data_IF_240915884852
#
_entry.id   IF_240915884852
#
_cell.length_a   1.000
_cell.length_b   1.000
_cell.length_c   1.000
_cell.angle_alpha   90.00
_cell.angle_beta   90.00
_cell.angle_gamma   90.00
#
_symmetry.space_group_name_H-M   'P 1'
#
loop_
_entity.id
_entity.type
_entity.pdbx_description
1 polymer ?
#
# COMPACT_ATOMS: atom_id res chain seq x y z
N UNK A 1 -27.26 38.67 -30.72
CA UNK A 1 -26.62 37.99 -30.04
C UNK A 1 -27.22 36.96 -29.30
N UNK A 2 -27.05 35.11 -29.99
CA UNK A 2 -27.43 34.27 -28.85
C UNK A 2 -26.35 33.90 -28.36
N UNK A 3 -26.66 33.96 -26.80
CA UNK A 3 -25.63 33.88 -25.63
C UNK A 3 -25.41 31.57 -25.97
N UNK A 4 -24.37 31.76 -26.16
CA UNK A 4 -24.06 30.18 -25.93
C UNK A 4 -24.13 29.71 -25.09
N UNK A 5 -24.99 28.92 -24.34
CA UNK A 5 -25.58 28.24 -23.48
C UNK A 5 -23.90 26.74 -23.37
N UNK A 6 -23.40 27.04 -22.45
CA UNK A 6 -21.41 26.35 -22.33
C UNK A 6 -22.49 24.88 -21.78
N UNK A 7 -22.55 24.22 -22.51
CA UNK A 7 -22.76 22.58 -22.12
C UNK A 7 -21.97 22.32 -21.12
N UNK A 8 -21.76 22.32 -19.98
CA UNK A 8 -21.21 21.53 -19.09
C UNK A 8 -21.16 20.20 -19.53
N UNK A 9 -19.95 19.40 -19.95
CA UNK A 9 -20.65 17.88 -19.87
C UNK A 9 -20.23 17.38 -18.54
N UNK A 10 -21.66 16.71 -18.04
CA UNK A 10 -22.08 16.16 -16.90
C UNK A 10 -21.27 15.16 -17.01
N UNK A 11 -19.83 14.84 -16.83
CA UNK A 11 -19.49 13.81 -16.52
C UNK A 11 -19.57 13.51 -15.20
N UNK A 12 -20.36 11.67 -16.08
CA UNK A 12 -20.62 11.11 -14.58
C UNK A 12 -19.98 10.69 -13.58
N UNK A 13 -19.77 11.00 -12.38
CA UNK A 13 -19.18 10.63 -11.17
C UNK A 13 -19.32 9.30 -11.22
N UNK A 14 -17.75 9.21 -11.31
CA UNK A 14 -18.15 7.43 -11.29
C UNK A 14 -18.03 7.13 -9.59
N UNK A 15 -18.92 6.48 -9.48
CA UNK A 15 -19.23 5.86 -8.35
C UNK A 15 -18.27 5.15 -7.11
N UNK A 16 -18.31 4.91 -5.96
CA UNK A 16 -17.82 4.36 -5.20
C UNK A 16 -17.56 2.73 -5.42
N UNK A 17 -18.92 1.91 -5.91
CA UNK A 17 -19.18 0.62 -6.29
C UNK A 17 -18.18 0.69 -7.92
N UNK A 18 -18.85 1.44 -8.52
CA UNK A 18 -17.63 1.30 -9.87
C UNK A 18 -16.05 1.14 -10.09
N UNK A 19 -15.83 2.24 -9.05
CA UNK A 19 -14.38 2.10 -8.16
C UNK A 19 -13.54 0.93 -7.85
N UNK A 20 -14.52 0.27 -6.93
CA UNK A 20 -14.26 -1.14 -6.31
C UNK A 20 -14.17 -2.28 -7.42
N UNK A 21 -15.03 -2.31 -8.32
CA UNK A 21 -15.12 -3.31 -9.71
C UNK A 21 -14.10 -3.06 -10.31
N UNK A 22 -13.32 -1.55 -10.73
CA UNK A 22 -12.33 -1.30 -11.41
C UNK A 22 -11.09 -1.58 -11.23
N UNK A 23 -10.72 -1.51 -9.50
CA UNK A 23 -10.16 -1.43 -8.80
C UNK A 23 -9.31 -3.07 -8.98
N UNK A 24 -10.48 -3.75 -8.76
CA UNK A 24 -10.67 -5.08 -8.05
C UNK A 24 -10.08 -5.68 -9.49
N UNK A 25 -10.70 -5.52 -10.13
CA UNK A 25 -10.11 -6.75 -11.63
C UNK A 25 -8.95 -6.09 -12.01
N UNK A 26 -8.03 -4.75 -11.80
CA UNK A 26 -6.80 -4.71 -11.95
C UNK A 26 -5.72 -4.87 -10.97
N UNK A 27 -6.14 -5.19 -9.53
CA UNK A 27 -5.44 -5.74 -8.79
C UNK A 27 -5.55 -7.32 -9.56
N UNK A 28 -6.25 -7.89 -9.56
CA UNK A 28 -6.46 -9.01 -10.22
C UNK A 28 -5.01 -9.64 -11.07
N UNK A 29 -5.20 -8.72 -11.74
CA UNK A 29 -4.50 -8.74 -13.57
C UNK A 29 -2.95 -8.55 -12.78
N UNK A 30 -2.82 -7.21 -11.98
CA UNK A 30 -1.11 -6.84 -11.46
C UNK A 30 -0.62 -8.26 -10.41
N UNK A 31 -1.62 -9.00 -9.63
CA UNK A 31 -1.29 -10.06 -9.25
C UNK A 31 -1.26 -11.21 -9.83
N UNK A 32 -2.02 -11.51 -11.02
CA UNK A 32 -2.20 -12.90 -11.68
C UNK A 32 -0.47 -13.79 -11.77
N UNK A 33 0.26 -12.90 -12.05
CA UNK A 33 1.78 -13.53 -12.47
C UNK A 33 2.21 -14.00 -10.94
N UNK A 34 1.61 -13.53 -10.04
CA UNK A 34 2.44 -14.46 -9.01
C UNK A 34 2.10 -15.69 -8.39
N UNK A 35 3.24 -16.21 -8.08
CA UNK A 35 3.17 -17.55 -7.49
C UNK A 35 3.50 -17.48 -5.81
N UNK A 36 2.03 -18.22 -5.27
CA UNK A 36 2.05 -17.99 -3.86
C UNK A 36 3.24 -18.43 -3.18
N UNK A 37 3.80 -20.39 -3.72
CA UNK A 37 4.97 -20.27 -2.58
C UNK A 37 6.60 -19.24 -3.01
N UNK A 38 5.99 -18.62 -4.33
CA UNK A 38 7.16 -17.39 -3.99
C UNK A 38 7.37 -16.17 -3.32
N UNK A 39 5.80 -15.90 -3.38
CA UNK A 39 5.64 -14.65 -2.34
C UNK A 39 5.68 -15.31 -0.71
N UNK A 40 5.49 -16.19 -0.63
CA UNK A 40 6.01 -16.72 1.17
C UNK A 40 7.08 -17.17 1.23
N UNK A 41 7.54 -17.89 -0.07
CA UNK A 41 9.17 -17.56 -0.08
C UNK A 41 10.22 -16.08 0.44
N UNK A 42 9.49 -15.10 -0.22
CA UNK A 42 10.37 -13.96 -0.29
C UNK A 42 9.77 -13.12 1.13
N UNK A 43 8.65 -13.16 1.41
CA UNK A 43 8.42 -12.52 3.21
C UNK A 43 9.32 -13.01 4.06
N UNK A 44 9.15 -14.59 4.04
CA UNK A 44 10.15 -15.20 4.96
C UNK A 44 11.11 -15.10 5.02
N UNK A 45 11.82 -14.89 3.69
CA UNK A 45 13.35 -14.31 3.74
C UNK A 45 13.43 -13.01 4.04
N UNK A 46 12.77 -12.06 4.24
CA UNK A 46 12.57 -10.78 4.46
C UNK A 46 12.56 -10.81 6.30
N UNK A 47 11.38 -12.00 6.77
CA UNK A 47 11.57 -12.48 8.57
C UNK A 47 12.63 -12.65 8.88
N UNK A 48 13.23 -13.45 8.26
CA UNK A 48 14.57 -14.61 8.57
C UNK A 48 15.59 -13.89 8.59
N UNK A 49 15.95 -12.74 7.55
CA UNK A 49 16.98 -11.59 8.03
C UNK A 49 16.59 -10.75 8.81
N UNK A 50 15.93 -10.62 9.48
CA UNK A 50 15.67 -9.67 10.79
C UNK A 50 15.74 -10.32 11.99
N UNK A 51 15.39 -11.69 11.78
CA UNK A 51 15.46 -12.10 12.78
C UNK A 51 17.05 -12.57 13.50
N UNK A 52 17.89 -13.05 11.97
CA UNK A 52 19.11 -13.77 12.09
C UNK A 52 20.32 -12.39 12.29
N UNK A 53 19.44 -10.88 12.38
CA UNK A 53 20.24 -9.70 12.48
C UNK A 53 20.21 -9.40 14.29
N UNK A 54 19.44 -10.01 14.36
CA UNK A 54 19.24 -9.40 15.57
C UNK A 54 19.44 -10.21 17.18
N UNK A 55 19.91 -9.34 18.05
CA UNK A 55 21.05 -10.18 18.82
C UNK A 55 20.01 -11.26 20.14
N UNK A 56 19.04 -10.99 20.21
CA UNK A 56 17.71 -11.65 21.26
C UNK A 56 16.12 -11.38 20.31
N UNK A 57 15.50 -12.23 20.72
CA UNK A 57 13.95 -11.71 20.34
C UNK A 57 13.26 -10.68 20.95
N UNK A 58 13.80 -9.55 22.14
CA UNK A 58 13.46 -8.23 22.02
C UNK A 58 13.11 -7.38 21.40
N UNK A 59 14.84 -7.71 20.47
CA UNK A 59 15.79 -6.38 20.02
C UNK A 59 15.25 -7.21 18.82
N UNK A 60 14.86 -8.10 18.21
CA UNK A 60 14.03 -8.92 17.07
C UNK A 60 12.63 -7.93 17.27
N UNK A 61 11.69 -8.04 18.07
CA UNK A 61 10.63 -7.47 18.35
C UNK A 61 10.81 -6.17 17.59
N UNK A 62 11.27 -5.43 18.66
CA UNK A 62 11.57 -4.43 18.30
C UNK A 62 11.72 -3.57 16.94
N UNK A 63 12.85 -4.36 16.11
CA UNK A 63 12.95 -3.93 14.84
C UNK A 63 11.94 -4.47 14.14
N UNK A 64 10.75 -5.28 14.00
CA UNK A 64 9.66 -5.80 13.92
C UNK A 64 8.78 -4.52 14.04
N UNK A 65 8.86 -3.99 14.82
CA UNK A 65 7.96 -2.58 15.12
C UNK A 65 8.08 -1.32 14.48
N UNK A 66 9.41 -1.32 14.32
CA UNK A 66 10.19 -0.34 13.69
C UNK A 66 9.84 -0.43 12.21
N UNK A 67 10.33 -1.62 11.81
CA UNK A 67 9.68 -2.24 10.31
C UNK A 67 8.10 -1.74 10.12
N UNK A 68 6.95 -1.92 10.39
CA UNK A 68 5.83 -1.76 10.63
C UNK A 68 5.77 -0.62 10.63
N UNK A 69 6.26 0.38 11.38
CA UNK A 69 5.97 1.65 11.46
C UNK A 69 6.47 2.01 10.24
N UNK A 70 7.64 1.89 9.60
CA UNK A 70 7.90 2.25 8.31
C UNK A 70 7.44 2.17 7.27
N UNK A 71 6.98 0.38 7.27
CA UNK A 71 6.32 0.24 6.06
C UNK A 71 4.88 0.86 6.17
N UNK A 72 3.84 0.99 7.54
CA UNK A 72 2.67 1.76 7.25
C UNK A 72 3.24 2.98 7.08
N UNK A 73 3.85 4.08 7.80
CA UNK A 73 3.77 5.08 6.56
C UNK A 73 4.64 5.36 5.06
N UNK A 74 5.29 4.14 5.06
CA UNK A 74 5.28 4.00 3.08
C UNK A 74 4.17 3.90 3.10
N UNK A 75 3.35 3.19 3.55
CA UNK A 75 2.01 2.83 2.42
C UNK A 75 1.27 4.55 2.70
N UNK A 76 0.78 4.91 3.64
CA UNK A 76 0.31 6.39 3.61
C UNK A 76 1.21 6.97 2.57
N UNK A 77 2.09 7.36 2.43
CA UNK A 77 3.25 8.30 0.99
C UNK A 77 2.32 7.44 -0.04
N UNK A 78 2.19 6.47 -0.58
CA UNK A 78 1.80 5.89 -1.77
C UNK A 78 0.23 6.78 -2.12
N UNK A 79 -0.51 5.96 -0.59
CA UNK A 79 -1.56 7.19 -1.54
C UNK A 79 -1.83 8.37 -1.19
N UNK A 80 -0.93 9.39 -0.40
CA UNK A 80 -1.20 10.53 -1.21
C UNK A 80 -0.42 11.06 -2.42
N UNK A 81 0.33 10.18 -2.99
CA UNK A 81 1.01 10.50 -4.65
C UNK A 81 -0.08 9.66 -5.21
N UNK A 82 -0.90 9.11 -4.67
CA UNK A 82 -2.00 8.55 -5.78
C UNK A 82 -3.46 9.79 -5.49
N UNK A 83 -3.75 10.36 -4.13
CA UNK A 83 -4.31 11.25 -4.05
C UNK A 83 -4.17 12.50 -4.89
N UNK A 84 -2.88 12.83 -4.50
CA UNK A 84 -2.15 13.93 -5.56
C UNK A 84 -2.70 14.01 -6.93
N UNK A 85 -2.51 12.53 -7.64
CA UNK A 85 -2.65 12.40 -9.21
C UNK A 85 -4.54 12.34 -9.45
N UNK A 86 -5.16 11.68 -8.66
CA UNK A 86 -6.98 11.93 -8.81
C UNK A 86 -7.18 13.79 -8.49
N UNK A 87 -7.05 14.11 -7.98
CA UNK A 87 -7.11 15.42 -7.47
C UNK A 87 -6.48 16.51 -8.38
N UNK A 88 -5.14 16.49 -8.68
CA UNK A 88 -4.88 17.10 -9.60
C UNK A 88 -5.41 16.68 -11.48
N UNK A 89 -6.24 15.33 -11.39
CA UNK A 89 -6.33 14.62 -12.68
C UNK A 89 -5.18 14.81 -13.90
N UNK A 90 -3.65 14.60 -13.33
CA UNK A 90 -2.66 14.30 -14.05
C UNK A 90 -1.75 13.11 -13.75
N UNK A 91 -1.39 12.90 -14.59
CA UNK A 91 -0.41 11.56 -14.32
C UNK A 91 1.11 11.75 -14.31
N UNK A 92 1.76 11.42 -12.92
CA UNK A 92 3.27 11.97 -12.66
C UNK A 92 4.22 10.86 -13.72
N UNK A 93 5.04 11.17 -14.11
CA UNK A 93 5.58 10.27 -14.22
C UNK A 93 6.91 8.90 -13.49
N UNK A 94 6.89 7.84 -14.07
CA UNK A 94 7.40 7.18 -13.19
C UNK A 94 8.63 7.75 -11.92
N UNK A 95 10.13 8.39 -12.67
CA UNK A 95 10.54 8.90 -12.22
C UNK A 95 10.00 9.89 -10.86
N UNK A 96 9.21 10.75 -11.19
CA UNK A 96 8.84 11.76 -10.13
C UNK A 96 7.72 10.84 -8.50
N UNK A 97 7.38 9.71 -9.06
CA UNK A 97 7.12 8.83 -8.06
C UNK A 97 8.09 8.27 -7.43
N UNK A 98 8.83 7.59 -7.91
CA UNK A 98 9.95 7.14 -7.31
C UNK A 98 10.94 8.26 -6.41
N UNK A 99 10.69 9.40 -6.91
CA UNK A 99 11.65 10.53 -6.21
C UNK A 99 10.66 10.91 -5.19
N UNK A 100 9.66 11.24 -4.93
CA UNK A 100 8.46 11.03 -4.20
C UNK A 100 8.42 10.20 -2.81
N UNK A 101 8.22 9.04 -3.10
CA UNK A 101 8.65 7.98 -2.72
C UNK A 101 9.79 7.86 -1.65
N UNK A 102 11.03 8.42 -2.43
CA UNK A 102 12.07 8.07 -1.42
C UNK A 102 12.50 9.51 -0.91
N UNK A 103 11.65 10.33 -0.76
CA UNK A 103 11.94 11.82 -0.34
C UNK A 103 10.39 11.49 1.47
N UNK A 104 10.05 10.62 0.87
CA UNK A 104 8.88 10.47 2.03
C UNK A 104 9.67 9.24 2.64
N UNK A 105 10.11 8.40 2.26
CA UNK A 105 11.08 7.33 2.78
C UNK A 105 11.88 7.61 3.94
N UNK A 106 12.99 8.66 3.29
CA UNK A 106 13.91 9.59 3.82
C UNK A 106 13.06 9.78 5.07
N UNK A 107 12.14 10.80 5.07
CA UNK A 107 11.78 11.69 5.98
C UNK A 107 11.24 10.55 7.14
N UNK A 108 10.68 9.59 6.67
CA UNK A 108 10.01 8.46 7.60
C UNK A 108 11.18 8.15 8.57
N UNK A 109 12.21 7.70 7.99
CA UNK A 109 13.54 7.47 8.55
C UNK A 109 14.00 8.36 9.67
N UNK A 110 14.36 9.50 9.32
CA UNK A 110 14.35 10.69 10.19
C UNK A 110 13.57 11.15 11.43
N UNK A 111 12.22 10.26 11.70
CA UNK A 111 10.94 10.34 12.70
C UNK A 111 10.92 9.23 13.22
N UNK A 112 11.37 7.58 12.48
CA UNK A 112 11.39 7.01 12.70
C UNK A 112 10.88 6.12 13.94
N UNK A 113 11.77 6.46 15.42
CA UNK A 113 11.92 6.74 16.34
C UNK A 113 10.78 7.35 17.47
N UNK A 114 10.07 8.42 16.78
CA UNK A 114 9.02 9.22 17.32
C UNK A 114 7.60 8.22 16.64
N UNK A 115 7.55 7.63 15.87
CA UNK A 115 6.82 7.29 14.92
C UNK A 115 6.44 5.62 15.50
N UNK A 116 7.52 4.85 15.64
CA UNK A 116 7.29 3.52 16.41
C UNK A 116 6.52 3.58 17.77
N UNK A 117 6.28 4.21 18.45
CA UNK A 117 5.59 4.42 19.82
C UNK A 117 4.22 4.52 19.81
N UNK A 118 3.52 4.88 18.39
CA UNK A 118 2.35 4.87 17.77
C UNK A 118 2.10 3.70 17.50
N UNK A 119 2.58 2.94 17.03
CA UNK A 119 2.45 1.62 16.14
C UNK A 119 2.48 0.11 16.98
N UNK A 120 3.01 0.59 18.15
CA UNK A 120 3.16 0.19 19.39
C UNK A 120 1.70 -0.37 20.07
N UNK A 121 0.92 0.46 20.13
CA UNK A 121 -0.42 0.39 21.01
C UNK A 121 -0.78 -0.99 20.35
N UNK A 122 -1.13 -1.49 19.64
CA UNK A 122 -2.32 -2.67 19.12
C UNK A 122 -1.46 -3.83 19.86
N UNK A 123 -0.15 -3.70 20.26
CA UNK A 123 0.77 -5.02 20.52
C UNK A 123 0.79 -5.49 22.27
N UNK A 124 0.58 -4.06 22.39
CA UNK A 124 1.09 -4.17 24.03
C UNK A 124 -0.30 -3.84 24.94
N UNK A 125 -1.44 -4.49 24.19
CA UNK A 125 -2.28 -5.71 24.38
C UNK A 125 -2.12 -7.48 25.10
N UNK A 126 -1.68 -7.80 24.01
CA UNK A 126 -0.64 -9.06 23.88
C UNK A 126 -0.01 -9.57 24.99
N UNK A 127 -0.04 -10.25 25.84
CA UNK A 127 0.46 -10.56 27.22
C UNK A 127 1.63 -11.93 27.08
N UNK A 128 1.05 -12.56 26.30
CA UNK A 128 2.14 -13.63 25.60
C UNK A 128 2.82 -13.25 24.42
N UNK A 129 4.32 -13.24 24.91
CA UNK A 129 5.53 -12.58 24.33
C UNK A 129 5.70 -13.54 22.73
N UNK A 130 5.42 -14.96 23.28
CA UNK A 130 5.38 -15.79 21.15
C UNK A 130 4.22 -15.24 20.47
N UNK A 131 3.35 -15.03 21.06
CA UNK A 131 1.90 -14.50 20.00
C UNK A 131 1.66 -13.36 19.83
N UNK A 132 2.60 -12.60 20.72
CA UNK A 132 2.93 -10.71 20.22
C UNK A 132 3.76 -10.99 18.94
N UNK A 133 5.14 -11.71 18.94
CA UNK A 133 6.08 -12.03 17.81
C UNK A 133 5.37 -12.40 16.84
N UNK A 134 4.20 -13.52 16.95
CA UNK A 134 3.62 -14.09 15.48
C UNK A 134 2.72 -12.77 15.29
N UNK A 135 2.12 -11.90 15.81
CA UNK A 135 1.35 -10.79 15.29
C UNK A 135 1.99 -9.61 14.71
N UNK A 136 3.33 -9.29 15.22
CA UNK A 136 4.17 -8.37 14.96
C UNK A 136 4.89 -9.60 12.83
N UNK A 137 4.91 -10.43 13.09
CA UNK A 137 5.74 -10.48 11.91
C UNK A 137 4.20 -11.06 10.56
N UNK A 138 3.10 -11.35 11.09
CA UNK A 138 2.13 -11.67 10.33
C UNK A 138 1.44 -9.48 9.95
N UNK A 139 1.78 -8.86 10.85
CA UNK A 139 1.20 -7.07 10.61
C UNK A 139 2.38 -6.73 9.43
N UNK A 140 3.68 -7.40 9.72
CA UNK A 140 4.90 -6.82 9.08
C UNK A 140 4.38 -7.53 7.58
N UNK A 141 4.56 -8.72 7.42
CA UNK A 141 4.36 -9.66 6.24
C UNK A 141 3.19 -8.89 5.14
N UNK A 142 1.73 -8.56 6.15
CA UNK A 142 1.05 -7.86 5.46
C UNK A 142 0.99 -6.76 4.78
N UNK A 143 1.53 -5.82 5.59
CA UNK A 143 2.29 -4.13 5.27
C UNK A 143 3.62 -4.35 4.10
N UNK A 144 3.86 -5.96 3.46
CA UNK A 144 5.01 -5.91 2.70
C UNK A 144 4.83 -5.94 1.44
N UNK A 145 3.45 -6.86 1.52
CA UNK A 145 2.51 -7.44 0.44
C UNK A 145 1.67 -5.71 0.22
N UNK A 146 1.30 -5.38 1.06
CA UNK A 146 0.37 -4.32 0.64
C UNK A 146 1.62 -3.30 0.26
N UNK A 147 2.59 -2.47 0.33
CA UNK A 147 3.41 -1.59 -0.24
C UNK A 147 3.77 -2.23 -1.57
N UNK A 148 4.03 -3.47 -1.58
CA UNK A 148 4.46 -3.76 -3.11
C UNK A 148 3.23 -4.18 -4.00
N UNK A 149 2.07 -4.49 -4.00
CA UNK A 149 0.97 -4.34 -4.31
C UNK A 149 0.51 -2.27 -4.97
N UNK A 150 0.54 -1.70 -3.70
CA UNK A 150 0.51 -0.37 -4.37
C UNK A 150 1.75 0.46 -4.88
N UNK A 151 2.64 0.13 -4.76
CA UNK A 151 3.70 0.58 -5.89
C UNK A 151 3.73 -0.08 -7.32
N UNK A 152 3.17 -1.43 -7.23
CA UNK A 152 3.09 -1.92 -8.81
C UNK A 152 1.26 -1.08 -9.12
N UNK A 153 0.76 -1.12 -8.78
CA UNK A 153 0.05 -0.72 -8.82
C UNK A 153 0.15 0.97 -9.79
N UNK A 154 0.85 1.66 -8.83
CA UNK A 154 1.09 3.24 -8.84
C UNK A 154 1.55 3.22 -10.18
N UNK A 155 2.96 2.24 -10.21
CA UNK A 155 3.41 2.06 -11.65
C UNK A 155 2.91 1.90 -12.68
N UNK A 156 2.42 0.85 -12.71
CA UNK A 156 1.14 0.32 -13.84
C UNK A 156 0.37 1.72 -13.73
N UNK A 157 -0.61 1.91 -13.03
CA UNK A 157 -1.56 3.32 -13.55
C UNK A 157 -1.23 4.96 -14.32
N UNK A 158 0.52 4.65 -14.19
CA UNK A 158 1.05 5.68 -15.13
C UNK A 158 1.93 5.32 -16.24
N UNK A 159 1.64 4.37 -16.60
CA UNK A 159 2.17 3.48 -17.95
C UNK A 159 1.25 4.60 -18.95
N UNK A 160 1.92 5.12 -20.17
CA UNK A 160 1.58 5.72 -21.30
C UNK A 160 0.31 4.73 -21.88
N UNK A 161 0.91 3.36 -21.89
CA UNK A 161 -0.14 2.32 -22.62
C UNK A 161 -1.49 2.32 -21.89
N UNK A 162 -1.41 2.48 -20.73
CA UNK A 162 -2.92 2.00 -19.87
C UNK A 162 -2.95 3.47 -19.27
N UNK A 163 -2.58 4.99 -19.39
CA UNK A 163 -3.51 6.06 -19.41
C UNK A 163 -4.74 6.51 -19.45
N UNK A 164 -5.02 5.74 -20.81
CA UNK A 164 -6.31 6.27 -21.30
C UNK A 164 -7.83 5.09 -20.28
N UNK A 165 -7.31 4.03 -20.41
CA UNK A 165 -7.90 3.66 -18.79
C UNK A 165 -7.66 3.70 -17.76
N UNK A 166 -6.76 4.43 -17.03
CA UNK A 166 -6.66 4.85 -15.94
C UNK A 166 -7.21 5.89 -15.90
N UNK A 167 -7.31 7.17 -16.52
CA UNK A 167 -7.74 8.39 -16.77
C UNK A 167 -9.15 8.46 -16.03
N UNK A 168 -10.00 6.81 -16.16
CA UNK A 168 -11.69 7.10 -15.89
C UNK A 168 -11.35 7.14 -14.03
N UNK A 169 -10.48 7.40 -13.41
CA UNK A 169 -10.38 7.21 -12.07
C UNK A 169 -10.74 9.09 -11.29
N UNK A 170 -10.02 9.56 -12.87
CA UNK A 170 -10.19 11.39 -12.55
C UNK A 170 -12.02 11.45 -12.40
N UNK A 171 -12.88 10.67 -12.61
CA UNK A 171 -14.15 10.65 -12.83
C UNK A 171 -14.44 10.57 -11.26
N UNK A 172 -13.83 9.64 -10.12
CA UNK A 172 -14.25 9.56 -8.99
C UNK A 172 -13.71 10.11 -7.88
N UNK A 173 -14.70 10.07 -6.90
CA UNK A 173 -14.20 11.04 -5.69
C UNK A 173 -12.69 10.76 -4.64
N UNK A 174 -11.76 11.79 -5.33
CA UNK A 174 -10.49 10.73 -4.63
C UNK A 174 -10.21 10.31 -3.61
N UNK A 175 -11.29 10.72 -2.51
CA UNK A 175 -11.07 10.00 -0.86
C UNK A 175 -12.28 8.50 -1.05
N UNK A 176 -13.10 8.32 -1.78
CA UNK A 176 -13.41 7.18 -2.06
C UNK A 176 -12.51 6.71 -2.49
N UNK A 177 -12.25 7.02 -4.04
CA UNK A 177 -11.27 5.98 -4.69
C UNK A 177 -10.17 5.42 -3.82
N UNK A 178 -9.00 6.21 -2.95
CA UNK A 178 -8.27 6.02 -1.97
C UNK A 178 -9.01 5.06 -0.79
N UNK A 179 -9.97 5.04 -0.58
CA UNK A 179 -10.86 4.14 0.50
C UNK A 179 -10.79 2.69 0.03
N UNK A 180 -11.19 2.64 -1.31
CA UNK A 180 -11.24 1.58 -1.75
C UNK A 180 -10.01 0.99 -2.43
N UNK A 181 -8.78 1.50 -2.85
CA UNK A 181 -7.90 1.20 -3.00
C UNK A 181 -7.26 0.16 -1.76
N UNK A 182 -7.26 1.22 -0.58
CA UNK A 182 -6.51 0.62 0.66
C UNK A 182 -6.74 -0.14 0.84
N UNK A 183 -8.49 -0.58 1.07
CA UNK A 183 -9.24 -1.78 1.53
C UNK A 183 -8.88 -3.22 0.66
N UNK A 184 -8.95 -2.53 -0.67
CA UNK A 184 -8.90 -3.70 -1.75
C UNK A 184 -7.14 -4.21 -1.39
N UNK A 185 -6.33 -3.39 -1.66
CA UNK A 185 -4.77 -3.46 -1.46
C UNK A 185 -4.47 -4.81 -0.05
N UNK A 186 -4.87 -4.03 1.09
CA UNK A 186 -5.22 -5.35 2.15
C UNK A 186 -5.67 -6.25 2.01
N UNK A 187 -6.85 -6.46 1.35
CA UNK A 187 -7.83 -7.94 1.32
C UNK A 187 -6.54 -8.64 0.44
N UNK A 188 -6.25 -8.48 -0.65
CA UNK A 188 -5.09 -8.91 -1.50
C UNK A 188 -4.04 -9.44 -0.88
N UNK A 189 -3.50 -8.62 -0.17
CA UNK A 189 -2.15 -9.03 0.78
C UNK A 189 -2.79 -9.77 1.72
N UNK A 190 -3.46 -9.63 2.21
CA UNK A 190 -4.07 -10.94 3.12
C UNK A 190 -3.87 -12.24 2.49
N UNK A 191 -4.83 -12.13 1.29
CA UNK A 191 -5.17 -13.72 0.73
C UNK A 191 -3.97 -14.13 0.01
N UNK A 192 -2.79 -13.30 -0.36
CA UNK A 192 -1.51 -14.19 -0.55
C UNK A 192 -1.12 -15.03 0.73
N UNK A 193 -1.02 -13.71 1.71
CA UNK A 193 -0.07 -14.30 3.27
C UNK A 193 -1.05 -15.88 3.46
N UNK A 194 -2.47 -16.19 2.97
CA UNK A 194 -3.31 -16.98 3.44
C UNK A 194 -2.51 -18.30 3.56
N UNK A 195 -2.35 -19.24 4.84
CA UNK A 195 -1.61 -20.50 5.01
C UNK A 195 -0.08 -20.22 5.05
N UNK A 196 0.47 -18.88 4.95
CA UNK A 196 1.94 -18.51 5.35
C UNK A 196 1.98 -19.02 7.13
N UNK A 197 3.34 -19.81 7.37
CA UNK A 197 3.29 -20.28 8.64
C UNK A 197 4.59 -19.08 9.14
N UNK A 198 4.99 -18.52 10.17
CA UNK A 198 5.60 -17.47 10.53
C UNK A 198 6.11 -18.73 11.82
N UNK A 199 7.10 -18.57 11.85
CA UNK A 199 7.51 -19.93 13.11
C UNK A 199 8.32 -19.06 14.51
#
# INVERSE_FOLDING_TARGET
MKAATSQRKEWRMMTKDEAARCLSVLLHELTKPWRKEKIHSDVLEIIMKLRIQAADDERYMNNLLSNIAFAGESAHALKQIWSYMLREQTFLSPQTIEAMLTDAQQAIRRRLPELTARYERPFLSIDDPLERKRQLERSYGALLLFNRIATDFLLEFVREENETAASVFFAADPNEAIEVFHHLCSVYASRWLEGLEVD
#
